data_IF_725535923565
#
_entry.id   IF_725535923565
#
_cell.length_a   1.000
_cell.length_b   1.000
_cell.length_c   1.000
_cell.angle_alpha   90.00
_cell.angle_beta   90.00
_cell.angle_gamma   90.00
#
_symmetry.space_group_name_H-M   'P 1'
#
loop_
_entity.id
_entity.type
_entity.pdbx_description
1 polymer ?
#
# COMPACT_ATOMS: atom_id res chain seq x y z
N UNK A 1 14.02 28.82 -20.42
CA UNK A 1 13.79 28.03 -19.04
C UNK A 1 14.84 26.76 -19.14
N UNK A 2 16.04 27.15 -17.79
CA UNK A 2 16.72 26.00 -17.49
C UNK A 2 16.88 25.41 -15.76
N UNK A 3 16.00 25.88 -15.31
CA UNK A 3 16.04 25.32 -13.65
C UNK A 3 14.37 24.59 -13.32
N UNK A 4 14.86 23.40 -13.30
CA UNK A 4 13.87 21.97 -12.82
C UNK A 4 13.77 21.98 -11.50
N UNK A 5 13.09 22.00 -10.63
CA UNK A 5 13.18 22.21 -9.78
C UNK A 5 13.89 23.18 -8.29
N UNK A 6 15.05 21.93 -7.87
CA UNK A 6 16.36 22.77 -7.61
C UNK A 6 17.98 23.14 -8.42
N UNK A 7 17.45 21.93 -9.56
CA UNK A 7 18.25 21.68 -10.55
C UNK A 7 18.88 23.06 -11.51
N UNK A 8 19.66 23.26 -11.74
CA UNK A 8 20.21 24.37 -12.96
C UNK A 8 20.43 23.32 -14.10
N UNK A 9 20.25 23.50 -15.51
CA UNK A 9 20.77 23.02 -16.50
C UNK A 9 21.09 24.20 -17.23
N UNK A 10 22.16 23.48 -18.30
CA UNK A 10 23.00 24.66 -19.35
C UNK A 10 21.81 24.46 -20.50
N UNK A 11 21.56 26.29 -21.04
CA UNK A 11 20.44 25.95 -22.16
C UNK A 11 21.17 25.28 -23.27
N UNK A 12 22.53 25.43 -23.55
CA UNK A 12 22.73 24.84 -24.37
C UNK A 12 23.21 23.60 -25.00
N UNK A 13 23.94 23.12 -23.76
CA UNK A 13 23.97 21.42 -23.98
C UNK A 13 23.17 20.80 -23.06
N UNK A 14 22.17 21.43 -22.16
CA UNK A 14 21.55 20.74 -21.20
C UNK A 14 22.15 19.71 -20.28
N UNK A 15 23.99 20.03 -20.03
CA UNK A 15 24.97 19.77 -18.81
C UNK A 15 23.74 20.21 -17.16
N UNK A 16 24.54 18.96 -16.14
CA UNK A 16 23.74 19.89 -14.81
C UNK A 16 24.83 20.82 -14.50
N UNK A 17 24.32 21.79 -14.12
CA UNK A 17 25.74 23.44 -13.84
C UNK A 17 25.37 22.96 -12.03
N UNK A 18 26.52 23.08 -11.46
CA UNK A 18 26.79 23.36 -10.11
C UNK A 18 26.04 24.49 -9.07
N UNK A 19 25.65 24.50 -8.21
CA UNK A 19 24.76 25.18 -7.44
C UNK A 19 25.69 26.67 -6.94
N UNK A 20 25.42 28.04 -7.40
CA UNK A 20 25.94 28.86 -6.22
C UNK A 20 24.98 28.79 -4.83
N UNK A 21 26.01 28.80 -4.39
CA UNK A 21 25.68 29.14 -2.60
C UNK A 21 25.97 30.42 -2.85
N UNK A 22 24.64 31.43 -2.32
CA UNK A 22 24.53 32.90 -1.70
C UNK A 22 25.72 33.52 -1.11
N UNK A 23 26.66 33.53 -1.38
CA UNK A 23 28.40 34.22 -0.41
C UNK A 23 29.15 34.28 -1.44
N UNK A 24 29.01 33.56 -2.58
CA UNK A 24 30.42 34.00 -3.94
C UNK A 24 30.14 34.89 -4.54
N UNK A 25 30.18 36.50 -4.39
CA UNK A 25 30.07 37.06 -5.51
C UNK A 25 29.55 37.28 -6.64
N UNK A 26 28.19 37.48 -6.75
CA UNK A 26 27.64 38.65 -7.59
C UNK A 26 27.96 38.22 -9.17
N UNK A 27 27.76 36.90 -9.88
CA UNK A 27 27.33 36.49 -11.04
C UNK A 27 26.56 35.49 -10.89
N UNK A 28 25.28 36.23 -11.67
CA UNK A 28 23.72 35.63 -11.92
C UNK A 28 24.37 34.81 -13.14
N UNK A 29 25.10 34.39 -13.47
CA UNK A 29 25.57 33.91 -14.18
C UNK A 29 26.82 32.29 -14.43
N UNK A 30 26.27 31.58 -14.74
CA UNK A 30 27.17 29.77 -14.49
C UNK A 30 27.76 29.85 -15.67
N UNK A 31 28.97 29.21 -15.71
CA UNK A 31 29.65 28.73 -16.80
C UNK A 31 29.61 27.37 -16.68
N UNK A 32 29.26 26.82 -18.00
CA UNK A 32 29.32 25.18 -18.34
C UNK A 32 30.97 25.12 -18.52
N UNK A 33 30.88 23.63 -17.78
CA UNK A 33 32.35 23.04 -18.59
C UNK A 33 32.64 22.14 -19.57
N UNK A 34 31.38 22.17 -19.79
CA UNK A 34 30.91 20.54 -21.16
C UNK A 34 31.08 21.91 -22.46
N UNK A 35 30.37 22.60 -23.00
CA UNK A 35 30.00 23.99 -23.37
C UNK A 35 30.71 25.46 -23.39
N UNK A 36 31.27 25.30 -22.02
CA UNK A 36 32.02 26.75 -22.27
C UNK A 36 31.04 28.02 -22.11
N UNK A 37 29.10 27.92 -22.33
CA UNK A 37 28.20 28.69 -22.71
C UNK A 37 27.89 29.07 -21.04
N UNK A 38 27.36 30.50 -20.71
CA UNK A 38 26.95 30.70 -19.67
C UNK A 38 25.47 30.93 -19.58
N UNK A 39 24.96 30.22 -18.31
CA UNK A 39 23.55 30.31 -18.63
C UNK A 39 23.03 31.00 -17.04
N UNK A 40 22.45 31.84 -17.39
CA UNK A 40 21.59 32.73 -16.10
C UNK A 40 21.17 31.66 -15.24
N UNK A 41 21.70 31.99 -13.20
CA UNK A 41 21.27 31.48 -12.36
C UNK A 41 19.57 31.76 -11.70
N UNK A 42 18.43 30.70 -12.36
CA UNK A 42 17.40 30.61 -11.96
C UNK A 42 16.92 29.35 -10.83
N UNK A 43 17.68 29.26 -10.31
CA UNK A 43 17.98 28.02 -9.26
C UNK A 43 17.38 28.39 -7.83
N UNK A 44 16.97 30.25 -7.71
CA UNK A 44 16.45 30.02 -6.67
C UNK A 44 15.02 30.00 -6.41
N UNK A 45 14.39 28.85 -6.31
CA UNK A 45 13.19 28.25 -6.03
C UNK A 45 13.13 27.81 -4.99
N UNK A 46 11.96 28.21 -4.11
CA UNK A 46 11.83 27.47 -2.64
C UNK A 46 11.02 25.98 -3.15
N UNK A 47 11.47 24.73 -2.34
CA UNK A 47 11.01 23.78 -2.97
C UNK A 47 10.70 23.17 -1.60
N UNK A 48 9.02 22.68 -2.11
CA UNK A 48 7.91 22.13 -0.38
C UNK A 48 8.20 20.82 -0.85
N UNK A 49 8.33 20.12 -0.15
CA UNK A 49 8.06 18.28 0.01
C UNK A 49 7.36 18.20 1.08
N UNK A 50 6.56 17.10 1.01
CA UNK A 50 5.53 16.47 1.60
C UNK A 50 5.52 14.96 1.75
N UNK A 51 5.46 14.63 3.09
CA UNK A 51 5.26 13.01 3.15
C UNK A 51 4.79 12.55 2.15
N UNK A 52 4.98 10.66 2.25
CA UNK A 52 4.19 10.10 1.23
C UNK A 52 3.06 9.93 2.12
N UNK A 53 1.31 9.89 1.56
CA UNK A 53 0.29 9.43 3.09
C UNK A 53 0.41 7.94 3.42
N UNK A 54 1.17 7.14 2.93
CA UNK A 54 1.98 6.00 3.89
C UNK A 54 3.03 6.03 4.61
N UNK A 55 3.67 7.39 4.88
CA UNK A 55 4.85 7.14 5.37
C UNK A 55 4.58 7.46 7.28
N UNK A 56 3.37 7.09 7.53
CA UNK A 56 2.81 7.28 8.84
C UNK A 56 1.50 6.33 9.48
N UNK A 57 1.75 5.11 9.30
CA UNK A 57 0.83 4.05 9.01
C UNK A 57 -0.05 4.18 10.46
N UNK A 58 -0.87 4.21 11.13
CA UNK A 58 -1.43 4.35 12.64
C UNK A 58 -3.11 4.05 12.44
N UNK A 59 -3.71 3.69 13.28
CA UNK A 59 -4.92 3.14 13.89
C UNK A 59 -5.81 4.41 13.43
N UNK A 60 -5.57 5.69 13.84
CA UNK A 60 -6.40 7.28 13.49
C UNK A 60 -6.40 7.28 12.48
N UNK A 61 -5.13 6.74 11.47
CA UNK A 61 -4.83 7.35 10.08
C UNK A 61 -6.00 6.25 9.40
N UNK A 62 -6.10 5.00 9.12
CA UNK A 62 -6.39 3.79 8.96
C UNK A 62 -7.99 4.64 9.03
N UNK A 63 -8.61 5.22 10.32
CA UNK A 63 -10.03 5.33 10.21
C UNK A 63 -10.52 7.02 9.24
N UNK A 64 -9.03 7.41 8.65
CA UNK A 64 -9.40 8.20 7.98
C UNK A 64 -9.83 7.50 6.22
N UNK A 65 -9.20 6.43 6.42
CA UNK A 65 -9.65 5.85 4.95
C UNK A 65 -11.36 5.43 4.39
N UNK A 66 -11.64 5.93 3.33
CA UNK A 66 -13.15 6.07 2.95
C UNK A 66 -13.35 4.19 2.50
N UNK A 67 -12.33 3.23 2.32
CA UNK A 67 -12.62 1.59 2.89
C UNK A 67 -12.57 1.25 4.05
N UNK A 68 -13.72 0.65 4.01
CA UNK A 68 -13.29 -0.01 6.12
C UNK A 68 -12.83 -0.96 5.91
N UNK A 69 -11.64 -1.21 7.20
CA UNK A 69 -10.92 -2.22 7.00
C UNK A 69 -12.20 -3.00 7.84
N UNK A 70 -12.49 -4.71 7.18
CA UNK A 70 -13.34 -5.09 7.87
C UNK A 70 -12.60 -5.98 9.04
N UNK A 71 -13.42 -6.42 10.20
CA UNK A 71 -12.22 -7.40 11.03
C UNK A 71 -12.91 -8.51 10.58
N UNK A 72 -11.68 -9.37 10.48
CA UNK A 72 -11.72 -10.90 9.42
C UNK A 72 -12.70 -11.44 10.60
N UNK A 73 -12.58 -11.56 11.46
CA UNK A 73 -13.51 -12.56 12.47
C UNK A 73 -15.18 -11.82 12.08
N UNK A 74 -15.72 -10.75 11.53
CA UNK A 74 -17.23 -10.66 10.90
C UNK A 74 -17.26 -11.07 9.76
N UNK A 75 -16.23 -11.57 8.60
CA UNK A 75 -17.04 -12.28 7.86
C UNK A 75 -17.20 -13.99 7.90
N UNK A 76 -18.72 -13.64 8.15
CA UNK A 76 -19.34 -15.31 8.15
C UNK A 76 -19.07 -15.66 6.99
N UNK A 77 -18.05 -16.40 6.16
CA UNK A 77 -17.43 -17.65 5.51
C UNK A 77 -18.71 -18.50 5.01
N UNK A 78 -18.86 -18.95 6.22
CA UNK A 78 -19.47 -20.36 6.20
C UNK A 78 -20.82 -20.18 5.91
N UNK A 79 -21.44 -21.50 4.89
CA UNK A 79 -22.62 -21.18 4.53
C UNK A 79 -23.47 -22.16 6.01
N UNK A 80 -24.46 -21.83 5.60
CA UNK A 80 -25.68 -22.97 6.80
C UNK A 80 -26.32 -24.06 5.95
N UNK A 81 -26.21 -25.14 7.10
CA UNK A 81 -26.90 -26.66 6.38
C UNK A 81 -27.97 -26.62 7.59
N UNK A 82 -28.76 -27.53 7.16
CA UNK A 82 -30.22 -28.18 8.15
C UNK A 82 -29.18 -29.48 8.49
N UNK A 83 -28.67 -29.34 9.81
CA UNK A 83 -28.06 -30.65 10.27
C UNK A 83 -28.49 -30.46 11.77
N UNK A 84 -28.44 -31.41 12.50
CA UNK A 84 -28.73 -31.52 13.84
C UNK A 84 -27.31 -31.29 14.81
N UNK A 85 -27.45 -30.69 15.44
CA UNK A 85 -26.47 -30.44 16.51
C UNK A 85 -26.95 -31.76 17.90
N UNK A 86 -25.41 -32.94 17.52
CA UNK A 86 -25.60 -33.70 18.34
C UNK A 86 -25.20 -33.09 20.37
N UNK A 87 -25.33 -31.67 20.51
CA UNK A 87 -24.54 -31.22 22.03
C UNK A 87 -26.09 -30.52 22.43
N UNK A 88 -26.30 -29.62 21.28
CA UNK A 88 -27.48 -28.60 21.82
C UNK A 88 -29.00 -29.15 21.48
N UNK A 89 -29.02 -29.95 20.15
CA UNK A 89 -30.30 -30.38 19.00
C UNK A 89 -30.78 -29.15 18.96
N UNK A 90 -29.48 -28.18 18.20
CA UNK A 90 -30.10 -27.10 16.90
C UNK A 90 -30.32 -27.55 15.63
N UNK A 91 -31.45 -27.63 14.98
CA UNK A 91 -31.49 -28.14 13.15
C UNK A 91 -30.49 -27.67 12.44
N UNK A 92 -29.79 -26.40 12.62
CA UNK A 92 -28.96 -25.74 12.06
C UNK A 92 -27.48 -25.77 12.26
N UNK A 93 -26.88 -25.97 11.56
CA UNK A 93 -25.17 -25.84 11.83
C UNK A 93 -24.82 -24.79 10.21
N UNK A 94 -23.39 -24.16 10.74
CA UNK A 94 -22.96 -23.17 10.14
C UNK A 94 -21.54 -24.87 9.07
N UNK A 95 -21.39 -25.01 7.99
CA UNK A 95 -20.46 -25.53 7.57
C UNK A 95 -19.27 -24.82 6.50
N UNK A 96 -18.47 -25.41 6.25
CA UNK A 96 -17.37 -25.08 5.21
C UNK A 96 -16.69 -26.47 4.84
N UNK A 97 -15.83 -26.97 3.32
CA UNK A 97 -15.44 -27.61 2.73
C UNK A 97 -13.96 -27.10 2.61
N UNK A 98 -12.92 -27.96 2.86
CA UNK A 98 -11.74 -27.66 2.60
C UNK A 98 -10.62 -29.47 2.13
N UNK A 99 -10.26 -29.15 1.12
CA UNK A 99 -9.76 -30.41 0.76
C UNK A 99 -8.31 -30.66 1.37
N UNK A 100 -8.21 -31.42 1.93
CA UNK A 100 -6.92 -32.14 3.26
C UNK A 100 -6.28 -33.34 2.83
N UNK A 101 -6.68 -33.94 1.83
CA UNK A 101 -6.03 -34.86 1.12
C UNK A 101 -5.37 -34.88 -0.38
N UNK A 102 -5.13 -36.07 -0.77
CA UNK A 102 -5.37 -36.26 -2.69
C UNK A 102 -6.72 -36.10 -3.30
N UNK A 103 -6.22 -35.46 -4.58
CA UNK A 103 -7.12 -35.28 -5.48
C UNK A 103 -8.44 -36.00 -5.43
N UNK A 104 -8.16 -37.46 -5.39
CA UNK A 104 -9.18 -38.83 -5.93
C UNK A 104 -9.72 -39.05 -4.66
N UNK A 105 -9.54 -38.15 -3.30
CA UNK A 105 -10.31 -38.19 -2.50
C UNK A 105 -11.43 -37.53 -2.31
N UNK A 106 -12.62 -37.65 -1.37
CA UNK A 106 -13.83 -36.63 -1.09
C UNK A 106 -12.90 -35.63 -0.55
N UNK A 107 -13.86 -34.70 -0.49
CA UNK A 107 -13.88 -33.34 0.44
C UNK A 107 -14.18 -33.25 1.80
N UNK A 108 -13.00 -32.81 2.69
CA UNK A 108 -13.62 -32.80 4.35
C UNK A 108 -14.68 -31.48 4.57
N UNK A 109 -15.31 -31.87 5.35
CA UNK A 109 -16.56 -31.21 5.32
C UNK A 109 -16.71 -30.53 7.11
N UNK A 110 -16.01 -29.47 7.24
CA UNK A 110 -16.35 -28.91 8.66
C UNK A 110 -17.52 -28.38 8.73
N UNK A 111 -18.12 -28.79 10.11
CA UNK A 111 -19.35 -28.20 10.68
C UNK A 111 -19.25 -27.46 11.97
N UNK A 112 -19.71 -26.31 12.20
CA UNK A 112 -19.35 -25.61 13.39
C UNK A 112 -21.07 -25.02 13.71
N UNK A 113 -21.42 -25.47 15.08
CA UNK A 113 -22.81 -24.96 15.46
C UNK A 113 -22.48 -23.82 16.91
N UNK A 114 -22.97 -23.20 16.71
CA UNK A 114 -23.83 -21.89 17.66
C UNK A 114 -23.34 -22.05 19.00
N UNK A 115 -23.49 -23.34 19.22
CA UNK A 115 -23.32 -23.68 20.97
C UNK A 115 -21.32 -23.78 21.00
N UNK A 116 -20.63 -23.98 19.88
CA UNK A 116 -19.02 -23.87 19.84
C UNK A 116 -18.71 -25.47 19.78
N UNK A 117 -19.80 -26.37 19.50
CA UNK A 117 -19.54 -27.78 18.73
C UNK A 117 -19.16 -27.57 17.44
N UNK A 118 -18.12 -28.92 17.54
CA UNK A 118 -17.44 -28.53 16.06
C UNK A 118 -16.85 -29.76 15.55
N UNK A 119 -17.77 -30.54 14.12
CA UNK A 119 -17.16 -31.88 14.11
C UNK A 119 -16.62 -31.83 12.53
N UNK A 120 -16.15 -33.15 11.93
CA UNK A 120 -15.46 -32.91 10.66
C UNK A 120 -15.65 -34.71 10.25
N UNK A 121 -16.26 -33.69 8.98
CA UNK A 121 -16.68 -35.40 7.76
C UNK A 121 -15.54 -35.50 7.56
N UNK A 122 -14.83 -36.90 6.83
CA UNK A 122 -14.22 -37.23 5.65
C UNK A 122 -15.25 -37.79 4.67
N UNK A 123 -15.96 -37.27 3.18
CA UNK A 123 -16.91 -37.84 2.37
C UNK A 123 -15.44 -38.35 1.51
#
# INVERSE_FOLDING_TARGET
MVAIGSLLFCDACGSLLPRLTSGSGQQDLVKCEDCFQYTPDTSTKVITSKSKPSAFPSALRAKHSEVQAFDAENLQVEAVISKDCPDCGRTEMFYHTKQLRSADEGTTVFYRCECGYKETQNN
#
